data_IF_036414597492
#
_entry.id   IF_036414597492
#
_cell.length_a   1.000
_cell.length_b   1.000
_cell.length_c   1.000
_cell.angle_alpha   90.00
_cell.angle_beta   90.00
_cell.angle_gamma   90.00
#
_symmetry.space_group_name_H-M   'P 1'
#
loop_
_entity.id
_entity.type
_entity.pdbx_description
1 polymer ?
#
# COMPACT_ATOMS: atom_id res chain seq x y z
N UNK A 1 3.69 -24.61 -4.36
CA UNK A 1 2.48 -23.76 -4.42
C UNK A 1 2.61 -22.31 -4.28
N UNK A 2 2.29 -22.11 -5.46
CA UNK A 2 2.29 -20.26 -5.26
C UNK A 2 1.57 -19.64 -3.99
N UNK A 3 1.96 -19.04 -3.30
CA UNK A 3 1.51 -18.12 -2.47
C UNK A 3 0.64 -17.07 -3.37
N UNK A 4 -0.75 -16.68 -2.28
CA UNK A 4 -1.50 -15.72 -2.74
C UNK A 4 -0.51 -14.15 -2.74
N UNK A 5 -1.11 -13.09 -3.23
CA UNK A 5 -0.18 -11.45 -3.76
C UNK A 5 -1.13 -10.52 -2.66
N UNK A 6 -0.03 -9.50 -1.99
CA UNK A 6 -0.61 -8.48 -1.68
C UNK A 6 0.28 -7.31 -1.93
N UNK A 7 -0.58 -6.48 -2.79
CA UNK A 7 0.45 -5.79 -3.59
C UNK A 7 0.32 -4.20 -2.91
N UNK A 8 1.13 -3.70 -2.42
CA UNK A 8 1.89 -2.09 -2.16
C UNK A 8 2.20 -1.72 -2.96
N UNK A 9 0.80 -0.68 -3.83
CA UNK A 9 1.45 0.38 -4.84
C UNK A 9 0.81 1.79 -3.90
N UNK A 10 2.09 2.57 -4.33
CA UNK A 10 2.01 4.48 -3.72
C UNK A 10 3.48 4.44 -3.96
N UNK A 11 3.81 5.62 -3.32
CA UNK A 11 4.51 6.78 -3.32
C UNK A 11 5.47 6.26 -2.86
N UNK A 12 6.71 6.95 -2.32
CA UNK A 12 7.96 7.53 -1.70
C UNK A 12 7.65 6.84 -0.16
N UNK A 13 6.36 6.96 0.35
CA UNK A 13 5.55 6.22 1.73
C UNK A 13 5.42 4.65 1.73
N UNK A 14 4.92 4.49 0.73
CA UNK A 14 5.34 2.84 0.37
C UNK A 14 6.37 2.41 -0.50
N UNK A 15 7.53 3.18 -1.18
CA UNK A 15 8.53 2.44 -1.20
C UNK A 15 9.41 2.51 -0.11
N UNK A 16 9.39 3.37 1.10
CA UNK A 16 10.26 3.16 2.29
C UNK A 16 9.11 1.96 2.89
N UNK A 17 8.53 1.59 3.11
CA UNK A 17 7.55 0.78 3.74
C UNK A 17 8.30 -0.89 4.14
N UNK A 18 9.29 -0.99 3.12
CA UNK A 18 10.06 -2.13 3.64
C UNK A 18 11.68 -1.98 4.39
N UNK A 19 12.01 -1.05 4.63
CA UNK A 19 13.13 -0.19 5.22
C UNK A 19 12.98 -0.95 6.91
N UNK A 20 13.66 -0.43 8.10
CA UNK A 20 13.59 -1.48 9.25
C UNK A 20 12.64 -0.82 10.03
N UNK A 21 11.56 -1.21 10.15
CA UNK A 21 10.51 -0.84 11.15
C UNK A 21 9.31 -0.11 9.95
N UNK A 22 9.26 -0.14 8.84
CA UNK A 22 8.56 -0.20 7.96
C UNK A 22 7.08 -0.53 7.77
N UNK A 23 5.77 -0.42 7.53
CA UNK A 23 4.82 -0.83 7.48
C UNK A 23 4.36 -1.88 6.63
N UNK A 24 5.44 -1.94 5.46
CA UNK A 24 5.10 -3.26 4.24
C UNK A 24 5.99 -4.23 4.44
N UNK A 25 7.23 -4.20 5.49
CA UNK A 25 7.45 -5.25 6.32
C UNK A 25 7.01 -6.04 7.42
N UNK A 26 5.99 -4.89 7.98
CA UNK A 26 5.17 -5.33 9.09
C UNK A 26 4.68 -6.51 8.96
N UNK A 27 3.61 -5.90 7.53
CA UNK A 27 2.95 -6.19 6.45
C UNK A 27 3.43 -8.08 6.52
N UNK A 28 4.34 -7.86 5.26
CA UNK A 28 5.19 -9.07 4.64
C UNK A 28 5.44 -10.36 6.33
N UNK A 29 5.70 -9.50 7.16
CA UNK A 29 6.27 -10.51 8.38
C UNK A 29 4.55 -11.49 9.04
N UNK A 30 4.01 -9.95 9.21
CA UNK A 30 2.57 -10.86 9.21
C UNK A 30 1.87 -11.86 8.84
N UNK A 31 1.79 -12.04 7.16
CA UNK A 31 1.58 -12.51 6.34
C UNK A 31 2.60 -14.03 5.98
N UNK A 32 3.62 -14.24 6.18
CA UNK A 32 4.81 -14.60 6.34
C UNK A 32 4.59 -16.59 6.12
N UNK A 33 3.27 -16.49 5.84
CA UNK A 33 2.80 -18.03 5.87
C UNK A 33 1.45 -18.16 5.32
N UNK A 34 1.23 -17.23 4.58
CA UNK A 34 -0.37 -17.03 3.84
C UNK A 34 -0.65 -16.31 2.54
N UNK A 35 0.35 -15.43 2.79
CA UNK A 35 1.08 -14.33 1.15
C UNK A 35 2.10 -13.89 1.08
N UNK A 36 2.50 -13.90 -0.23
CA UNK A 36 3.56 -12.65 -0.05
C UNK A 36 3.22 -11.14 -0.26
N UNK A 37 3.16 -10.31 0.42
CA UNK A 37 3.75 -8.76 -0.10
C UNK A 37 4.53 -8.53 -0.64
N UNK A 38 4.09 -7.71 -1.23
CA UNK A 38 5.10 -7.33 -2.69
C UNK A 38 4.96 -5.54 -2.73
N UNK A 39 6.07 -5.25 -2.96
CA UNK A 39 6.32 -3.46 -2.71
C UNK A 39 6.39 -3.44 -4.85
N UNK A 40 5.19 -2.27 -4.42
CA UNK A 40 4.83 -1.14 -5.92
C UNK A 40 5.14 0.14 -5.31
N UNK A 41 6.28 0.61 -4.08
CA UNK A 41 6.28 1.88 -4.00
C UNK A 41 7.16 2.46 -5.51
N UNK A 42 7.16 4.22 -5.49
CA UNK A 42 7.51 4.93 -6.31
C UNK A 42 7.93 6.20 -6.03
N UNK A 43 9.42 6.85 -5.38
CA UNK A 43 9.52 8.00 -4.80
C UNK A 43 9.01 9.18 -5.33
N UNK A 44 8.19 9.78 -5.21
CA UNK A 44 7.78 11.10 -5.55
C UNK A 44 6.82 11.08 -6.92
N UNK A 45 6.18 10.04 -6.94
CA UNK A 45 5.10 9.68 -7.75
C UNK A 45 3.83 10.44 -7.38
N UNK A 46 3.19 11.19 -8.26
CA UNK A 46 1.57 11.21 -8.16
C UNK A 46 0.87 10.55 -8.95
N UNK A 47 -0.15 10.74 -8.95
CA UNK A 47 -1.53 9.62 -8.94
C UNK A 47 -1.51 9.26 -11.63
N UNK A 48 -1.00 11.00 -11.52
CA UNK A 48 -1.08 11.11 -13.01
C UNK A 48 0.02 10.26 -13.51
N UNK A 49 1.43 10.32 -12.76
CA UNK A 49 2.26 9.39 -13.32
C UNK A 49 2.01 8.08 -12.67
N UNK A 50 1.84 7.79 -11.72
CA UNK A 50 0.84 6.11 -11.27
C UNK A 50 -0.31 5.75 -12.87
N UNK A 51 -0.70 6.34 -13.31
CA UNK A 51 -1.66 6.38 -14.37
C UNK A 51 -0.88 5.58 -15.46
N UNK A 52 0.78 6.49 -15.90
CA UNK A 52 1.31 6.10 -16.83
C UNK A 52 1.81 5.13 -16.84
N UNK A 53 2.38 4.36 -15.59
CA UNK A 53 3.13 2.89 -15.48
C UNK A 53 2.33 1.66 -15.30
N UNK A 54 0.86 2.00 -14.88
CA UNK A 54 -0.17 0.91 -14.52
C UNK A 54 0.30 -0.40 -15.05
N UNK A 55 0.07 -0.35 -16.66
CA UNK A 55 0.39 -1.88 -17.61
C UNK A 55 2.01 -2.42 -17.06
N UNK A 56 3.07 -1.39 -16.69
CA UNK A 56 4.38 -1.49 -16.24
C UNK A 56 4.45 -2.43 -14.65
N UNK A 57 3.40 -1.94 -14.02
CA UNK A 57 3.45 -2.50 -12.86
C UNK A 57 2.73 -3.77 -12.48
N UNK A 58 1.27 -3.62 -13.41
CA UNK A 58 0.62 -4.63 -13.09
C UNK A 58 0.80 -5.03 -14.86
N UNK A 59 1.84 -5.77 -15.55
CA UNK A 59 2.06 -6.05 -16.23
C UNK A 59 1.01 -7.25 -17.21
N UNK A 60 0.31 -7.60 -18.50
CA UNK A 60 -0.75 -8.43 -19.10
C UNK A 60 -0.76 -9.71 -18.45
N UNK A 61 0.96 -10.17 -18.45
CA UNK A 61 0.99 -11.73 -18.19
C UNK A 61 0.95 -11.94 -16.89
N UNK A 62 1.01 -11.12 -15.84
CA UNK A 62 0.59 -11.41 -14.75
C UNK A 62 -0.59 -12.41 -14.65
N UNK A 63 -1.43 -12.14 -15.62
CA UNK A 63 -3.07 -13.50 -15.50
C UNK A 63 -2.64 -14.76 -16.62
N UNK A 64 -1.28 -15.00 -17.24
CA UNK A 64 -1.05 -16.06 -18.15
C UNK A 64 -0.29 -17.38 -17.29
N UNK A 65 -0.86 -18.11 -17.33
CA UNK A 65 -0.41 -19.36 -16.39
C UNK A 65 -1.20 -19.47 -15.06
N UNK A 66 -0.45 -20.50 -14.18
CA UNK A 66 -0.74 -20.17 -12.67
C UNK A 66 -1.23 -18.77 -11.99
N UNK A 67 -0.67 -17.64 -12.50
CA UNK A 67 -1.17 -16.12 -11.98
C UNK A 67 -2.42 -16.42 -11.40
N UNK A 68 -2.63 -16.42 -10.22
CA UNK A 68 -3.86 -15.83 -9.22
C UNK A 68 -4.08 -14.28 -9.49
N UNK A 69 -5.39 -13.84 -9.39
CA UNK A 69 -5.55 -12.88 -8.84
C UNK A 69 -5.02 -12.49 -7.66
N UNK A 70 -4.25 -11.23 -7.14
CA UNK A 70 -3.81 -10.63 -5.81
C UNK A 70 -5.38 -10.72 -4.98
N UNK A 71 -5.06 -10.80 -3.66
CA UNK A 71 -6.02 -10.84 -2.89
C UNK A 71 -6.39 -9.33 -2.50
N UNK A 72 -5.11 -8.55 -2.38
CA UNK A 72 -5.48 -7.19 -1.90
C UNK A 72 -4.42 -6.28 -3.02
N UNK A 73 -4.66 -5.06 -3.16
CA UNK A 73 -3.68 -4.11 -3.99
C UNK A 73 -4.06 -2.72 -2.81
N UNK A 74 -3.40 -2.53 -2.21
CA UNK A 74 -3.36 -0.87 -1.69
C UNK A 74 -2.82 -0.01 -2.34
N UNK A 75 -3.18 1.45 -2.30
CA UNK A 75 -3.21 2.04 -2.92
C UNK A 75 -2.91 3.94 -2.53
N UNK A 76 -1.56 3.85 -2.41
CA UNK A 76 -1.01 4.48 -1.30
C UNK A 76 -0.33 6.09 -1.89
N UNK A 77 -1.35 7.05 -2.94
CA UNK A 77 -1.12 8.60 -3.49
C UNK A 77 -1.95 9.35 -2.85
N UNK A 78 -1.24 10.42 -3.19
CA UNK A 78 -1.85 11.97 -2.72
C UNK A 78 -0.47 13.09 -2.40
N UNK A 79 0.28 12.37 -1.31
CA UNK A 79 0.94 13.34 -0.52
C UNK A 79 1.92 14.02 -2.00
N UNK A 80 2.35 13.64 -2.87
CA UNK A 80 2.98 14.35 -4.01
C UNK A 80 1.65 15.16 -4.96
N UNK A 81 0.86 14.84 -5.35
CA UNK A 81 -0.53 15.44 -5.70
C UNK A 81 -0.88 16.63 -4.78
N UNK A 82 -0.90 17.08 -3.63
CA UNK A 82 -1.20 17.70 -2.99
C UNK A 82 0.08 18.66 -2.66
N UNK A 83 1.00 18.60 -3.52
CA UNK A 83 1.68 19.75 -3.32
C UNK A 83 0.94 21.49 -4.11
N UNK A 84 1.25 22.09 -3.38
CA UNK A 84 1.11 23.72 -4.12
C UNK A 84 1.26 23.92 -5.37
N UNK A 85 0.43 24.54 -6.44
CA UNK A 85 1.51 24.54 -7.75
C UNK A 85 2.34 26.15 -7.79
N UNK A 86 1.97 26.52 -6.52
CA UNK A 86 3.11 27.89 -6.84
C UNK A 86 4.42 27.91 -5.92
N UNK A 87 4.71 26.58 -5.77
CA UNK A 87 5.81 26.19 -4.63
C UNK A 87 6.90 25.15 -5.48
N UNK A 88 8.03 25.13 -5.06
CA UNK A 88 9.35 24.33 -5.27
C UNK A 88 8.97 22.87 -6.14
N UNK A 89 8.28 22.22 -5.60
CA UNK A 89 7.59 21.45 -6.04
C UNK A 89 6.51 20.50 -7.00
N UNK A 90 5.59 22.39 -7.34
CA UNK A 90 5.13 22.15 -8.33
C UNK A 90 4.47 21.40 -9.51
N UNK A 91 5.68 20.86 -10.13
CA UNK A 91 6.11 19.92 -11.11
C UNK A 91 5.05 18.64 -10.76
N UNK A 92 4.93 18.03 -8.98
CA UNK A 92 4.34 17.16 -8.66
C UNK A 92 2.95 17.17 -8.26
N UNK A 93 2.40 18.63 -8.19
CA UNK A 93 0.91 19.26 -8.12
C UNK A 93 0.34 18.48 -9.29
N UNK A 94 -1.31 18.21 -8.81
CA UNK A 94 -2.34 17.38 -9.59
C UNK A 94 -3.52 17.76 -9.22
N UNK A 95 -4.00 18.54 -10.04
CA UNK A 95 -5.75 19.25 -9.29
C UNK A 95 -6.50 18.73 -8.42
N UNK A 96 -7.08 18.38 -7.60
CA UNK A 96 -7.59 17.64 -6.88
C UNK A 96 -8.64 16.95 -7.39
N UNK A 97 -9.83 17.57 -8.33
CA UNK A 97 -10.18 17.08 -9.11
C UNK A 97 -9.72 16.27 -10.51
N UNK A 98 -8.82 15.94 -11.00
CA UNK A 98 -7.85 15.18 -11.73
C UNK A 98 -7.18 14.10 -10.90
N UNK A 99 -7.18 14.16 -9.46
CA UNK A 99 -6.63 13.57 -8.58
C UNK A 99 -7.70 12.28 -8.24
N UNK A 100 -8.89 12.89 -8.44
CA UNK A 100 -10.16 11.89 -7.83
C UNK A 100 -10.50 11.31 -8.77
N UNK A 101 -10.05 11.55 -10.11
CA UNK A 101 -10.37 11.12 -11.83
C UNK A 101 -9.52 9.56 -11.94
N UNK A 102 -8.21 10.18 -11.69
CA UNK A 102 -6.82 9.57 -11.41
C UNK A 102 -6.92 8.03 -10.56
N UNK A 103 -7.97 8.53 -9.30
CA UNK A 103 -7.99 7.88 -7.98
C UNK A 103 -8.92 6.23 -8.48
N UNK A 104 -10.45 7.02 -9.26
CA UNK A 104 -11.44 5.84 -10.00
C UNK A 104 -10.65 5.28 -11.18
N UNK A 105 -10.18 5.92 -11.80
CA UNK A 105 -9.26 5.40 -13.12
C UNK A 105 -8.41 3.91 -12.81
N UNK A 106 -7.96 4.25 -11.22
CA UNK A 106 -6.57 3.27 -11.25
C UNK A 106 -7.40 1.91 -10.26
N UNK A 107 -8.68 2.50 -9.55
CA UNK A 107 -9.51 1.25 -8.93
C UNK A 107 -10.18 0.45 -10.27
N UNK A 108 -10.79 1.37 -11.18
CA UNK A 108 -11.68 0.54 -12.27
C UNK A 108 -10.27 -0.15 -12.94
N UNK A 109 -9.19 0.09 -13.38
CA UNK A 109 -8.25 -0.76 -13.92
C UNK A 109 -7.86 -2.15 -13.23
N UNK A 110 -7.51 -2.02 -11.74
CA UNK A 110 -7.53 -2.93 -11.14
C UNK A 110 -8.81 -3.77 -11.00
N UNK A 111 -9.97 -3.34 -10.72
CA UNK A 111 -11.15 -4.03 -10.55
C UNK A 111 -11.07 -4.82 -11.72
N UNK A 112 -11.41 -3.75 -13.34
CA UNK A 112 -11.67 -4.54 -13.90
C UNK A 112 -10.16 -6.18 -14.92
N UNK A 113 -9.36 -5.82 -14.11
CA UNK A 113 -8.41 -7.08 -14.58
C UNK A 113 -8.07 -7.87 -13.11
N UNK A 114 -8.70 -7.77 -12.44
CA UNK A 114 -9.17 -8.65 -11.24
C UNK A 114 -10.46 -8.54 -10.37
N UNK A 115 -11.39 -9.15 -10.89
CA UNK A 115 -12.68 -8.23 -10.48
C UNK A 115 -12.71 -9.17 -8.85
N UNK A 116 -12.10 -10.16 -8.74
CA UNK A 116 -12.14 -10.18 -6.80
C UNK A 116 -11.07 -9.84 -6.14
N UNK A 117 -10.16 -9.05 -6.65
CA UNK A 117 -9.22 -8.38 -5.60
C UNK A 117 -9.29 -6.91 -4.71
N UNK A 118 -9.47 -7.03 -4.08
CA UNK A 118 -9.69 -5.63 -2.65
C UNK A 118 -9.10 -4.78 -3.53
N UNK A 119 -8.92 -4.01 -3.64
CA UNK A 119 -8.81 -2.39 -3.89
C UNK A 119 -8.57 -1.71 -2.77
N UNK A 120 -7.65 -1.12 -1.51
CA UNK A 120 -7.53 -0.40 -0.39
C UNK A 120 -7.01 0.39 -1.15
N UNK A 121 -8.16 1.81 -1.03
CA UNK A 121 -7.42 3.23 -1.00
C UNK A 121 -6.78 3.50 0.34
N UNK A 122 -5.65 4.22 0.54
CA UNK A 122 -5.01 4.93 2.00
C UNK A 122 -4.49 6.79 1.19
N UNK A 123 -5.49 7.40 2.65
CA UNK A 123 -5.36 8.82 2.02
C UNK A 123 -4.11 9.20 2.46
N UNK A 124 -3.13 10.52 1.68
CA UNK A 124 -2.26 10.96 2.31
C UNK A 124 -2.18 11.38 3.63
N UNK A 125 -1.33 11.47 3.98
CA UNK A 125 -0.97 11.50 6.24
C UNK A 125 -0.96 12.84 6.10
N UNK A 126 -1.44 13.68 7.15
CA UNK A 126 -1.08 14.90 7.43
C UNK A 126 0.52 15.64 6.89
N UNK A 127 0.38 16.96 7.05
CA UNK A 127 1.82 17.60 6.65
C UNK A 127 2.14 18.46 8.18
N UNK A 128 3.41 18.26 8.54
CA UNK A 128 4.03 18.92 9.91
C UNK A 128 4.26 20.26 8.83
N UNK A 129 4.07 21.62 8.69
CA UNK A 129 4.83 22.00 7.78
C UNK A 129 6.00 23.08 8.04
N UNK A 130 5.85 23.14 9.37
CA UNK A 130 7.12 23.42 10.52
C UNK A 130 8.18 22.06 10.07
N UNK A 131 8.16 21.07 10.61
CA UNK A 131 9.25 20.13 9.85
C UNK A 131 9.29 20.16 8.91
N UNK A 132 8.67 20.57 7.56
CA UNK A 132 8.94 20.55 6.30
C UNK A 132 9.88 21.42 5.79
N UNK A 133 9.64 22.87 6.56
CA UNK A 133 10.63 24.50 6.19
C UNK A 133 12.25 23.81 7.11
N UNK A 134 11.96 22.83 7.58
CA UNK A 134 13.66 22.39 8.15
C UNK A 134 13.95 21.50 7.29
N UNK A 135 13.57 20.38 6.65
CA UNK A 135 13.95 19.54 6.51
C UNK A 135 13.80 19.81 4.65
N UNK A 136 13.99 20.58 3.86
CA UNK A 136 13.80 21.03 2.80
C UNK A 136 14.68 19.98 1.57
N UNK A 137 13.51 19.37 0.83
CA UNK A 137 13.89 18.94 -0.25
C UNK A 137 14.98 20.08 -1.58
N UNK A 138 16.16 19.95 -1.92
CA UNK A 138 16.71 20.39 -3.41
C UNK A 138 17.06 21.92 -2.32
N UNK A 139 18.02 22.78 -3.53
CA UNK A 139 19.04 23.82 -2.96
C UNK A 139 17.75 25.12 -3.24
N UNK A 140 16.54 25.21 -3.15
CA UNK A 140 15.36 25.91 -3.36
C UNK A 140 15.16 26.94 -2.39
N UNK A 141 15.41 27.99 -1.86
CA UNK A 141 15.03 28.22 -0.77
C UNK A 141 14.04 29.16 -0.99
N UNK A 142 12.91 28.34 -0.27
CA UNK A 142 11.56 28.97 -0.60
C UNK A 142 11.32 28.77 1.35
N UNK A 143 10.75 30.23 1.64
CA UNK A 143 10.21 30.76 2.94
C UNK A 143 9.04 29.67 3.02
N UNK A 144 8.48 29.83 2.27
CA UNK A 144 6.56 29.11 2.35
C UNK A 144 6.84 27.49 2.17
N UNK A 145 6.40 26.34 3.13
CA UNK A 145 6.17 24.93 2.58
C UNK A 145 5.73 24.56 1.02
N UNK A 146 6.31 23.77 0.71
CA UNK A 146 5.74 23.26 -1.07
C UNK A 146 4.63 22.45 -0.61
N UNK A 147 3.96 22.47 0.54
CA UNK A 147 2.69 21.60 1.03
C UNK A 147 2.23 22.01 2.57
N UNK A 148 1.07 21.95 2.31
CA UNK A 148 0.51 22.28 3.71
C UNK A 148 -0.53 21.23 3.72
N UNK A 149 -0.66 21.47 5.70
CA UNK A 149 -1.68 20.47 6.16
C UNK A 149 -3.54 20.29 5.48
N UNK A 150 -3.54 21.53 5.26
CA UNK A 150 -5.01 22.16 4.68
C UNK A 150 -5.15 21.62 3.69
N UNK A 151 -4.20 21.29 2.67
CA UNK A 151 -4.26 20.63 1.14
C UNK A 151 -4.27 19.38 1.40
N UNK A 152 -3.20 18.81 2.00
CA UNK A 152 -2.83 17.04 2.59
C UNK A 152 -4.64 16.88 3.00
N UNK A 153 -5.21 17.58 4.00
CA UNK A 153 -6.92 17.06 4.35
C UNK A 153 -7.79 17.14 3.05
N UNK A 154 -7.81 18.32 2.24
CA UNK A 154 -8.37 18.00 1.08
C UNK A 154 -8.72 17.05 0.36
N UNK A 155 -6.84 16.43 -0.33
CA UNK A 155 -6.68 15.59 -0.79
C UNK A 155 -7.12 14.15 -0.36
N UNK A 156 -6.79 14.19 1.05
CA UNK A 156 -7.53 13.12 2.49
C UNK A 156 -9.14 12.73 1.72
N UNK A 157 -9.91 13.80 1.96
CA UNK A 157 -11.15 14.06 1.93
C UNK A 157 -11.93 13.46 0.37
N UNK A 158 -11.12 13.79 -0.67
CA UNK A 158 -11.08 13.50 -2.36
C UNK A 158 -10.81 11.91 -1.85
N UNK A 159 -9.89 11.33 -1.45
CA UNK A 159 -9.74 9.46 -1.42
C UNK A 159 -10.63 9.37 -0.98
N UNK A 160 -11.49 9.38 0.35
CA UNK A 160 -12.47 9.28 1.37
C UNK A 160 -13.31 9.04 0.05
N UNK A 161 -13.88 10.22 -0.61
CA UNK A 161 -15.29 10.23 -1.28
C UNK A 161 -14.98 9.28 -2.29
N UNK A 162 -13.68 8.86 -3.09
CA UNK A 162 -13.91 7.93 -4.01
C UNK A 162 -13.67 6.63 -3.79
N UNK A 163 -13.28 6.37 -2.72
CA UNK A 163 -13.65 4.93 -1.85
C UNK A 163 -15.09 4.89 -1.69
N UNK A 164 -15.63 5.65 -1.28
CA UNK A 164 -17.17 5.25 -1.28
C UNK A 164 -17.97 4.98 -2.45
N UNK A 165 -17.51 6.52 -3.66
CA UNK A 165 -18.10 5.97 -4.99
C UNK A 165 -17.83 4.57 -5.45
N UNK A 166 -16.60 4.32 -5.64
CA UNK A 166 -16.10 2.94 -5.59
C UNK A 166 -16.24 1.64 -4.69
N UNK A 167 -16.80 1.58 -3.79
CA UNK A 167 -17.28 0.94 -3.31
C UNK A 167 -16.07 -0.04 -2.19
N UNK A 168 -14.93 1.02 -2.63
CA UNK A 168 -13.61 0.62 -2.02
C UNK A 168 -13.20 0.83 -0.51
N UNK A 169 -12.60 -0.57 0.36
CA UNK A 169 -12.42 0.04 1.31
C UNK A 169 -11.31 1.29 1.78
N UNK A 170 -11.49 2.12 2.87
CA UNK A 170 -10.71 3.12 3.02
C UNK A 170 -9.58 3.05 4.11
N UNK A 171 -8.30 3.57 4.21
CA UNK A 171 -7.72 3.87 5.79
C UNK A 171 -7.64 5.63 5.51
N UNK A 172 -8.37 6.07 6.06
CA UNK A 172 -8.49 7.62 6.45
C UNK A 172 -7.30 7.86 7.44
N UNK A 173 -6.35 8.00 6.95
CA UNK A 173 -4.69 8.12 7.56
C UNK A 173 -4.55 9.54 8.23
N UNK A 174 -5.35 10.46 7.63
CA UNK A 174 -5.50 12.17 7.71
C UNK A 174 -6.06 11.82 9.35
N UNK A 175 -7.21 11.42 9.03
CA UNK A 175 -8.44 11.63 10.48
C UNK A 175 -6.90 10.78 11.56
N UNK A 176 -6.94 9.96 11.24
CA UNK A 176 -6.33 9.04 12.23
C UNK A 176 -5.38 9.17 13.12
N UNK A 177 -4.10 9.94 12.16
CA UNK A 177 -3.52 10.73 12.86
C UNK A 177 -3.49 11.85 13.72
N UNK A 178 -4.47 12.53 13.42
CA UNK A 178 -5.17 13.86 14.01
C UNK A 178 -5.92 13.36 15.46
N UNK A 179 -6.36 12.02 15.85
CA UNK A 179 -6.85 11.82 17.06
C UNK A 179 -5.39 12.28 18.30
N UNK A 180 -4.18 12.14 17.92
CA UNK A 180 -3.13 12.23 18.88
C UNK A 180 -2.69 13.79 18.60
N UNK A 181 -2.75 14.59 19.92
CA UNK A 181 -1.88 15.65 20.25
C UNK A 181 -1.20 16.14 19.47
N UNK A 182 0.28 15.24 19.75
CA UNK A 182 1.52 15.68 19.15
C UNK A 182 1.87 14.84 17.55
N UNK A 183 1.06 14.40 17.23
CA UNK A 183 1.08 13.80 16.02
C UNK A 183 2.15 13.66 14.74
N UNK A 184 2.48 15.50 14.60
CA UNK A 184 3.89 15.74 13.56
C UNK A 184 4.79 15.45 13.84
N UNK A 185 5.51 15.41 15.52
CA UNK A 185 6.17 15.18 16.26
C UNK A 185 6.49 13.44 15.95
N UNK A 186 5.12 12.84 16.15
CA UNK A 186 5.50 11.28 16.99
C UNK A 186 5.20 10.18 15.57
N UNK A 187 4.59 11.14 14.44
CA UNK A 187 4.53 9.90 13.30
C UNK A 187 4.71 10.56 11.64
N UNK A 188 5.66 11.55 11.64
CA UNK A 188 6.34 12.19 10.72
C UNK A 188 8.00 12.42 11.35
N UNK A 189 8.93 12.25 10.38
CA UNK A 189 10.39 12.22 10.78
C UNK A 189 10.60 13.85 10.06
N UNK A 190 10.17 14.32 9.02
CA UNK A 190 10.57 15.34 8.16
C UNK A 190 9.44 16.50 7.81
N UNK A 191 8.25 16.48 8.58
CA UNK A 191 7.21 16.12 8.31
C UNK A 191 5.79 16.15 7.16
N UNK A 192 6.33 15.01 6.36
CA UNK A 192 5.99 13.99 5.30
C UNK A 192 6.38 12.26 5.51
N UNK A 193 7.19 12.12 5.91
CA UNK A 193 7.59 10.39 5.66
C UNK A 193 6.97 9.86 7.23
N UNK A 194 7.36 8.81 7.49
CA UNK A 194 6.62 8.03 8.59
C UNK A 194 7.48 7.81 9.43
N UNK A 195 7.64 8.01 10.73
CA UNK A 195 8.51 7.32 11.92
C UNK A 195 8.10 6.54 12.02
N UNK A 196 8.38 5.26 13.01
CA UNK A 196 8.58 4.10 13.44
C UNK A 196 7.16 4.29 13.95
N UNK A 197 6.45 5.32 15.05
CA UNK A 197 5.31 5.44 15.22
C UNK A 197 4.13 5.65 14.03
N UNK A 198 4.44 6.32 13.16
CA UNK A 198 3.56 6.45 11.88
C UNK A 198 3.39 5.09 11.13
N UNK A 199 4.40 4.47 11.21
CA UNK A 199 4.74 3.19 10.20
C UNK A 199 3.64 2.25 10.50
N UNK A 200 3.74 2.21 12.50
CA UNK A 200 2.74 1.05 13.04
C UNK A 200 1.35 1.53 12.67
N UNK A 201 0.96 2.64 12.97
CA UNK A 201 -0.41 3.26 12.30
C UNK A 201 -1.04 2.62 11.40
N UNK A 202 0.28 2.74 10.04
CA UNK A 202 -0.64 2.43 8.97
C UNK A 202 -0.71 1.09 8.77
N UNK A 203 0.26 0.13 9.33
CA UNK A 203 0.50 -1.30 9.93
C UNK A 203 -1.25 -1.52 9.87
N UNK A 204 -1.50 -1.32 11.46
CA UNK A 204 -2.47 -1.22 11.97
C UNK A 204 -3.98 -0.93 11.50
N UNK A 205 -4.08 0.31 10.92
CA UNK A 205 -5.26 0.26 10.13
C UNK A 205 -5.40 -0.63 8.69
N UNK A 206 -4.00 -0.81 7.87
CA UNK A 206 -4.40 -1.68 6.84
C UNK A 206 -4.38 -3.41 7.08
N UNK A 207 -3.84 -4.01 8.44
CA UNK A 207 -4.72 -5.27 8.96
C UNK A 207 -6.13 -4.93 9.17
N UNK A 208 -6.55 -4.10 9.82
CA UNK A 208 -7.68 -3.75 9.81
C UNK A 208 -8.74 -4.01 8.72
N UNK A 209 -8.55 -2.92 7.95
CA UNK A 209 -8.66 -3.55 6.32
C UNK A 209 -8.95 -4.20 5.68
N UNK A 210 -7.74 -5.31 5.53
CA UNK A 210 -7.91 -6.92 5.08
C UNK A 210 -8.61 -7.31 5.92
N UNK A 211 -8.61 -7.24 7.37
CA UNK A 211 -9.54 -8.09 8.13
C UNK A 211 -11.21 -7.66 7.80
N UNK A 212 -11.50 -6.64 7.98
CA UNK A 212 -13.38 -6.00 7.48
C UNK A 212 -13.46 -7.10 6.18
N UNK A 213 -12.23 -7.25 5.20
CA UNK A 213 -12.92 -7.73 3.75
C UNK A 213 -12.71 -9.52 4.13
N UNK A 214 -12.05 -10.14 5.08
CA UNK A 214 -12.09 -11.46 5.08
C UNK A 214 -10.87 -11.73 4.57
N UNK A 215 -9.62 -11.12 4.88
CA UNK A 215 -8.03 -11.26 4.71
C UNK A 215 -7.54 -11.43 6.10
N UNK A 216 -7.48 -12.38 6.66
CA UNK A 216 -6.66 -11.98 8.19
C UNK A 216 -6.04 -14.02 8.23
N UNK A 217 -5.23 -13.68 9.51
CA UNK A 217 -4.57 -14.80 9.70
C UNK A 217 -5.63 -16.35 9.52
N UNK A 218 -6.64 -15.98 10.45
CA UNK A 218 -7.63 -16.68 10.52
C UNK A 218 -8.69 -17.94 9.39
N UNK A 219 -8.50 -16.68 8.40
CA UNK A 219 -9.74 -17.00 7.25
C UNK A 219 -8.63 -17.73 6.04
N UNK A 220 -6.98 -17.16 5.80
CA UNK A 220 -6.36 -17.49 4.99
C UNK A 220 -5.72 -18.84 5.39
N UNK A 221 -4.74 -19.79 4.46
CA UNK A 221 -4.74 -20.70 4.89
C UNK A 221 -3.39 -20.77 4.91
N UNK A 222 -2.49 -21.57 6.18
CA UNK A 222 -1.04 -21.31 5.57
C UNK A 222 -0.78 -22.28 4.39
N UNK A 223 0.88 -21.67 4.01
CA UNK A 223 1.13 -22.44 2.69
C UNK A 223 1.37 -24.06 3.14
N UNK A 224 2.06 -24.55 4.08
CA UNK A 224 2.52 -25.42 4.41
C UNK A 224 2.54 -25.87 5.69
N UNK A 225 2.34 -26.81 6.47
CA UNK A 225 2.12 -27.77 7.11
C UNK A 225 2.97 -26.94 8.95
N UNK A 226 2.50 -26.06 9.96
CA UNK A 226 3.39 -25.93 10.99
C UNK A 226 4.05 -26.81 11.69
N UNK A 227 5.19 -26.75 12.79
CA UNK A 227 5.98 -27.74 13.34
C UNK A 227 4.97 -28.38 14.03
N UNK A 228 4.33 -28.10 15.00
CA UNK A 228 2.91 -28.25 15.85
C UNK A 228 2.01 -29.64 15.13
N UNK A 229 2.12 -29.64 13.99
CA UNK A 229 0.81 -30.09 13.09
C UNK A 229 2.16 -31.91 12.55
N UNK A 230 3.13 -31.88 13.25
CA UNK A 230 4.12 -32.82 12.98
C UNK A 230 3.99 -33.52 14.05
N UNK A 231 3.32 -35.07 13.59
CA UNK A 231 3.88 -36.56 14.47
C UNK A 231 5.37 -36.73 14.72
N UNK A 232 5.96 -36.07 16.03
CA UNK A 232 6.98 -36.86 16.31
C UNK A 232 7.57 -38.39 16.63
N UNK A 233 6.91 -39.18 15.87
CA UNK A 233 6.89 -40.52 15.98
C UNK A 233 6.91 -40.61 14.41
N UNK A 234 6.65 -40.01 13.42
CA UNK A 234 6.24 -39.96 12.50
C UNK A 234 6.35 -38.54 11.43
N UNK A 235 7.35 -37.78 11.42
CA UNK A 235 7.44 -36.42 11.05
C UNK A 235 6.89 -36.15 9.55
N UNK A 236 7.47 -37.20 8.73
CA UNK A 236 7.16 -36.93 7.21
C UNK A 236 5.57 -37.51 7.26
N UNK A 237 4.86 -38.06 7.53
CA UNK A 237 3.46 -38.51 7.82
C UNK A 237 2.46 -37.57 6.74
N UNK A 238 2.64 -35.83 7.37
CA UNK A 238 1.74 -34.83 6.96
C UNK A 238 2.23 -34.38 5.79
N UNK A 239 3.46 -34.62 5.06
CA UNK A 239 3.83 -34.51 3.99
C UNK A 239 3.24 -35.69 2.68
N UNK A 240 2.68 -36.36 2.96
CA UNK A 240 2.32 -37.37 2.57
C UNK A 240 0.64 -37.29 2.11
N UNK A 241 0.37 -36.70 3.16
CA UNK A 241 -1.37 -36.25 2.93
C UNK A 241 -1.41 -34.52 1.82
N UNK A 242 0.15 -34.21 1.95
CA UNK A 242 -0.30 -32.67 0.78
C UNK A 242 -1.31 -33.19 -0.40
N UNK A 243 -2.21 -32.41 -0.87
CA UNK A 243 -2.30 -32.47 -2.18
C UNK A 243 -1.23 -32.30 -2.86
N UNK A 244 -0.65 -33.36 -4.14
CA UNK A 244 0.12 -33.02 -5.30
C UNK A 244 -0.36 -32.25 -5.95
N UNK A 245 0.39 -30.88 -6.05
CA UNK A 245 0.11 -30.03 -6.79
C UNK A 245 0.91 -30.55 -8.38
N UNK A 246 0.21 -30.74 -9.47
CA UNK A 246 0.38 -31.80 -10.41
C UNK A 246 1.72 -31.15 -10.90
N UNK A 247 3.01 -31.57 -10.57
CA UNK A 247 4.47 -31.35 -11.41
C UNK A 247 4.37 -32.23 -12.94
N UNK A 248 3.34 -31.87 -13.20
CA UNK A 248 3.24 -32.51 -14.77
C UNK A 248 3.87 -31.77 -15.44
N UNK A 249 5.30 -31.00 -15.70
CA UNK A 249 5.51 -30.63 -16.33
C UNK A 249 7.17 -29.86 -16.15
N UNK A 250 8.38 -31.26 -16.11
CA UNK A 250 9.47 -30.95 -16.68
C UNK A 250 10.30 -32.28 -16.49
N UNK A 251 9.91 -33.22 -17.12
CA UNK A 251 10.70 -34.01 -18.13
C UNK A 251 10.94 -33.51 -19.71
N UNK A 252 12.33 -33.36 -19.22
CA UNK A 252 13.17 -32.77 -20.24
C UNK A 252 13.66 -34.17 -21.14
N UNK A 253 13.12 -34.25 -21.98
CA UNK A 253 13.83 -35.25 -22.89
C UNK A 253 15.82 -34.99 -23.15
#
# INVERSE_FOLDING_TARGET
MMRPKIYLFGDSITEESFSAGGWGAALAHHFSRTADVVLRGFSGYNTRWAMKVLDKVFPAEMNVGNGRAPLAVTVFFGANDACLPDRCSAFQHVPIDEYSQNLHAIVAYLKNRWPSTHVILITPPPIDEVARLLHRYGEIHSDLPERTNEAARNYAKACVTVARECGAPVVDLWSRMHQFPDWGKAYLRDGLHLTLGGNKIVFEEVIGKLKEVGLSLETLPADLPFTDAMDPNDPLKVFDQMPTTDFKMFRVI
#
